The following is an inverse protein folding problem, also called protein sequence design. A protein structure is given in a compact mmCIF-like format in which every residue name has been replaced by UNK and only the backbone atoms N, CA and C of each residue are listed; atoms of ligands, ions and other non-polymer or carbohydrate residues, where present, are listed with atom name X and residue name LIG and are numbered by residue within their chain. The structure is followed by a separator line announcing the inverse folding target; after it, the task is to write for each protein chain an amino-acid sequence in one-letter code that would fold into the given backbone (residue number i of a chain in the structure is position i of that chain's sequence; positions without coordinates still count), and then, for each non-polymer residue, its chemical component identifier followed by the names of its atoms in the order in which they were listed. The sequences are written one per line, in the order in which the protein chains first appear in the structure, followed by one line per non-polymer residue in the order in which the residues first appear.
data_IF_134043776822
#
_entry.id   IF_134043776822
#
_cell.length_a   1.000
_cell.length_b   1.000
_cell.length_c   1.000
_cell.angle_alpha   90.00
_cell.angle_beta   90.00
_cell.angle_gamma   90.00
#
_symmetry.space_group_name_H-M   'P 1'
#
loop_
_entity.id
_entity.type
_entity.pdbx_description
1 polymer ?
#
# COMPACT_ATOMS: atom_id res chain seq x y z
N UNK A 1 17.15 -2.44 -21.88
CA UNK A 1 17.47 -3.57 -21.15
C UNK A 1 16.66 -4.51 -20.94
N UNK A 2 14.92 -4.41 -21.64
CA UNK A 2 14.14 -5.23 -20.85
C UNK A 2 13.53 -5.89 -22.33
N UNK A 3 13.57 -5.49 -23.53
CA UNK A 3 13.80 -6.48 -24.76
C UNK A 3 13.48 -7.19 -25.00
N UNK A 4 12.40 -8.22 -25.45
CA UNK A 4 12.63 -9.50 -25.32
C UNK A 4 12.48 -10.65 -24.45
N UNK A 5 12.62 -9.44 -23.40
CA UNK A 5 12.65 -10.08 -21.61
C UNK A 5 10.78 -10.16 -21.20
N UNK A 6 10.83 -8.81 -20.75
CA UNK A 6 9.75 -8.41 -20.13
C UNK A 6 8.62 -7.93 -21.56
N UNK A 7 8.82 -6.96 -22.54
CA UNK A 7 8.66 -6.24 -23.80
C UNK A 7 9.07 -6.67 -24.86
N UNK A 8 7.93 -6.65 -25.64
CA UNK A 8 8.06 -7.57 -27.07
C UNK A 8 8.86 -6.05 -28.11
N UNK A 9 9.41 -5.16 -27.93
CA UNK A 9 10.09 -4.30 -28.50
C UNK A 9 10.73 -3.63 -27.76
N UNK A 10 11.59 -2.58 -28.35
CA UNK A 10 12.36 -1.52 -27.76
C UNK A 10 11.45 -0.33 -27.41
N UNK A 11 10.59 -0.39 -27.65
CA UNK A 11 9.44 0.63 -27.79
C UNK A 11 8.69 1.02 -26.47
N UNK A 12 7.82 0.03 -26.34
CA UNK A 12 7.38 -0.51 -24.98
C UNK A 12 8.73 -0.93 -23.94
N UNK A 13 9.80 -1.28 -24.27
CA UNK A 13 10.70 -1.08 -22.94
C UNK A 13 11.24 0.39 -22.91
N UNK A 14 11.12 1.46 -23.54
CA UNK A 14 11.47 2.80 -23.09
C UNK A 14 9.94 3.23 -22.91
N UNK A 15 8.75 2.74 -23.26
CA UNK A 15 7.90 3.21 -22.55
C UNK A 15 7.34 3.55 -21.18
N UNK A 16 7.58 1.59 -20.98
CA UNK A 16 7.91 1.34 -19.40
C UNK A 16 8.90 2.22 -18.39
N UNK A 17 10.28 2.81 -18.76
CA UNK A 17 10.80 3.76 -18.29
C UNK A 17 10.33 4.54 -18.30
N UNK A 18 9.84 5.61 -19.22
CA UNK A 18 9.42 6.82 -19.51
C UNK A 18 8.20 7.16 -18.14
N UNK A 19 7.44 5.71 -18.41
CA UNK A 19 5.85 5.82 -17.42
C UNK A 19 6.66 5.95 -15.42
N UNK A 20 7.54 5.41 -15.50
CA UNK A 20 7.71 4.66 -14.24
C UNK A 20 7.79 6.30 -12.78
N UNK A 21 6.91 6.07 -12.28
CA UNK A 21 6.86 7.21 -11.04
C UNK A 21 8.27 7.56 -10.41
N UNK A 22 8.89 8.50 -10.68
CA UNK A 22 10.60 8.83 -10.07
C UNK A 22 10.13 9.97 -9.28
N UNK A 23 10.97 10.43 -8.27
CA UNK A 23 11.38 11.67 -7.59
C UNK A 23 12.36 12.29 -8.59
N UNK A 24 12.35 13.72 -8.32
CA UNK A 24 13.60 14.69 -9.23
C UNK A 24 14.24 14.24 -8.89
N UNK A 25 15.43 14.48 -9.86
CA UNK A 25 17.17 13.90 -9.71
C UNK A 25 17.25 14.82 -9.16
N UNK A 26 18.30 14.47 -8.40
CA UNK A 26 19.32 15.23 -6.94
C UNK A 26 18.76 15.75 -6.24
N UNK A 27 17.30 14.93 -5.72
CA UNK A 27 16.58 15.39 -4.35
C UNK A 27 17.32 14.43 -2.93
N UNK A 28 18.01 13.46 -3.59
CA UNK A 28 18.45 12.28 -2.26
C UNK A 28 19.59 12.23 -3.12
N UNK A 29 20.74 11.53 -2.12
CA UNK A 29 22.07 10.82 -2.71
C UNK A 29 22.37 9.38 -2.60
N UNK A 30 20.80 8.89 -2.05
CA UNK A 30 20.85 7.26 -1.49
C UNK A 30 20.07 6.48 -0.76
N UNK A 31 19.15 5.63 -0.66
CA UNK A 31 18.43 5.16 0.11
C UNK A 31 19.15 4.08 2.01
N UNK A 32 18.38 4.72 2.44
CA UNK A 32 18.52 3.83 3.77
C UNK A 32 17.25 3.30 4.31
N UNK A 33 17.61 2.42 4.63
CA UNK A 33 16.30 1.47 5.64
C UNK A 33 16.53 0.62 6.53
N UNK A 34 15.39 1.21 7.76
CA UNK A 34 15.20 0.37 8.81
C UNK A 34 14.21 0.18 9.38
N UNK A 35 13.82 -1.09 10.52
CA UNK A 35 12.67 -1.51 10.79
C UNK A 35 12.09 -0.32 11.42
N UNK A 36 10.84 -0.31 11.52
CA UNK A 36 10.05 0.94 11.91
C UNK A 36 10.15 1.29 13.36
N UNK A 37 9.59 -0.04 14.33
CA UNK A 37 10.24 -0.09 15.66
C UNK A 37 11.45 0.44 15.91
N UNK A 38 12.45 0.19 15.26
CA UNK A 38 13.71 0.98 15.43
C UNK A 38 13.64 2.43 16.01
N UNK A 39 13.25 2.98 15.29
CA UNK A 39 12.91 4.40 15.39
C UNK A 39 14.29 5.21 14.80
N UNK A 40 15.07 4.59 14.18
CA UNK A 40 16.76 5.27 14.06
C UNK A 40 16.45 5.99 12.87
N UNK A 41 15.68 6.34 12.12
CA UNK A 41 14.91 6.98 10.97
C UNK A 41 14.10 8.11 11.58
N UNK A 42 13.92 9.34 11.98
CA UNK A 42 12.95 9.98 12.63
C UNK A 42 13.05 11.24 12.20
N UNK A 43 12.24 12.30 11.35
CA UNK A 43 10.90 11.82 11.07
C UNK A 43 11.43 10.47 9.66
N UNK A 44 11.10 9.58 9.36
CA UNK A 44 11.76 8.76 7.79
C UNK A 44 10.77 9.62 6.68
N UNK A 45 11.15 9.26 5.66
CA UNK A 45 10.24 9.99 4.99
C UNK A 45 9.02 9.40 4.09
N UNK A 46 9.53 8.18 4.35
CA UNK A 46 8.05 6.75 4.09
C UNK A 46 8.35 5.83 5.22
N UNK A 47 6.78 5.12 5.67
CA UNK A 47 7.19 3.97 6.10
C UNK A 47 6.29 3.07 5.27
N UNK A 48 6.67 2.00 5.25
CA UNK A 48 6.29 0.79 4.60
C UNK A 48 5.89 -0.59 4.84
N UNK A 49 5.19 -1.23 4.91
CA UNK A 49 4.86 -2.65 5.52
C UNK A 49 4.34 -3.69 4.25
N UNK A 50 4.45 -4.96 4.51
CA UNK A 50 3.65 -5.60 4.36
C UNK A 50 2.71 -6.53 4.91
N UNK A 51 1.44 -6.89 3.91
CA UNK A 51 0.14 -7.23 4.74
C UNK A 51 -0.52 -7.70 3.57
N UNK A 52 -1.66 -9.11 4.22
CA UNK A 52 -2.95 -9.09 3.22
C UNK A 52 -3.59 -8.51 2.84
N UNK A 53 -4.35 -8.56 1.66
CA UNK A 53 -5.66 -7.74 0.91
C UNK A 53 -6.71 -7.24 2.03
N UNK A 54 -6.70 -7.79 3.56
CA UNK A 54 -7.63 -8.34 4.49
C UNK A 54 -7.43 -6.69 5.44
N UNK A 55 -6.13 -7.02 5.55
CA UNK A 55 -5.18 -5.95 6.44
C UNK A 55 -4.98 -4.34 5.74
N UNK A 56 -4.81 -4.85 4.87
CA UNK A 56 -4.66 -3.17 3.70
C UNK A 56 -5.55 -2.34 3.78
N UNK A 57 -7.39 -3.23 3.57
CA UNK A 57 -8.84 -2.14 3.08
C UNK A 57 -8.79 -2.25 4.38
N UNK A 58 -8.25 -2.52 5.56
CA UNK A 58 -8.46 -2.01 7.00
C UNK A 58 -8.18 -0.75 7.44
N UNK A 59 -6.79 -0.88 7.07
CA UNK A 59 -5.70 0.53 7.34
C UNK A 59 -6.16 1.83 6.19
N UNK A 60 -6.89 1.25 5.09
CA UNK A 60 -7.39 2.71 4.36
C UNK A 60 -8.73 2.73 4.78
N UNK A 61 -9.62 2.00 5.44
CA UNK A 61 -9.96 2.79 6.29
C UNK A 61 -10.05 3.44 7.46
N UNK A 62 -8.86 3.47 8.01
CA UNK A 62 -8.29 4.19 9.20
C UNK A 62 -7.92 5.01 8.52
N UNK A 63 -7.63 5.58 7.45
CA UNK A 63 -6.84 6.82 6.78
C UNK A 63 -8.01 6.91 6.32
N UNK A 64 -9.19 7.40 5.95
CA UNK A 64 -10.36 7.97 5.69
C UNK A 64 -11.26 8.04 6.66
N UNK A 65 -11.56 7.61 8.06
CA UNK A 65 -11.66 7.72 9.05
C UNK A 65 -12.39 9.43 9.34
N UNK A 66 -11.17 10.01 9.71
CA UNK A 66 -11.30 11.48 9.68
C UNK A 66 -11.52 12.35 8.67
N UNK A 67 -10.94 11.56 7.79
CA UNK A 67 -10.69 12.67 6.25
C UNK A 67 -11.09 11.70 5.38
N UNK A 68 -12.42 11.49 4.85
CA UNK A 68 -12.63 10.54 3.79
C UNK A 68 -12.33 11.28 2.34
N UNK A 69 -11.86 10.36 1.85
CA UNK A 69 -11.52 10.39 0.91
C UNK A 69 -11.19 9.15 -0.50
N UNK A 70 -11.23 8.99 -1.38
CA UNK A 70 -10.85 8.05 -2.45
C UNK A 70 -9.56 8.19 -2.81
N UNK A 71 -8.90 6.66 -2.72
CA UNK A 71 -7.41 6.84 -3.29
C UNK A 71 -7.76 6.14 -4.05
N UNK A 72 -6.79 6.63 -5.37
CA UNK A 72 -6.20 5.46 -6.54
C UNK A 72 -4.92 5.46 -6.73
N UNK A 73 -4.71 3.94 -6.89
CA UNK A 73 -3.74 3.11 -6.85
C UNK A 73 -3.20 2.98 -8.05
N UNK A 74 -1.90 2.61 -8.66
CA UNK A 74 -1.44 2.27 -10.05
C UNK A 74 -0.73 0.93 -9.90
N UNK A 75 -0.69 0.47 -10.92
CA UNK A 75 -0.13 -0.87 -11.66
C UNK A 75 0.70 -1.16 -12.36
N UNK A 76 2.03 -1.78 -12.43
CA UNK A 76 2.59 -1.80 -12.94
C UNK A 76 3.47 -3.53 -12.97
N UNK A 77 3.36 -4.18 -13.68
CA UNK A 77 3.53 -5.45 -13.39
C UNK A 77 5.27 -5.95 -13.85
N UNK A 78 6.15 -5.57 -14.01
CA UNK A 78 7.42 -5.17 -13.94
C UNK A 78 7.52 -3.81 -13.19
N UNK A 79 8.67 -4.11 -12.11
CA UNK A 79 9.01 -2.75 -11.07
C UNK A 79 7.89 -1.68 -10.46
N UNK A 80 7.10 -3.12 -9.84
CA UNK A 80 5.66 -2.81 -8.68
C UNK A 80 6.22 -1.58 -7.50
N UNK A 81 8.05 -1.90 -7.22
CA UNK A 81 8.22 -0.71 -6.55
C UNK A 81 8.23 0.76 -6.67
N UNK A 82 8.13 0.59 -8.36
CA UNK A 82 7.98 2.11 -8.53
C UNK A 82 6.22 2.97 -8.14
N UNK A 83 5.20 1.84 -7.93
CA UNK A 83 4.28 1.58 -8.14
C UNK A 83 3.86 2.04 -6.29
N UNK A 84 4.41 1.22 -5.73
CA UNK A 84 4.51 1.30 -4.38
C UNK A 84 5.31 3.03 -3.60
N UNK A 85 6.94 2.38 -2.72
CA UNK A 85 7.48 3.77 -2.76
C UNK A 85 7.81 4.83 -3.30
N UNK A 86 8.19 4.50 -4.19
CA UNK A 86 8.71 5.23 -5.30
C UNK A 86 7.22 6.70 -5.68
N UNK A 87 6.26 6.08 -5.91
CA UNK A 87 5.43 6.90 -5.92
C UNK A 87 4.82 7.56 -5.16
N UNK A 88 4.47 7.03 -3.60
CA UNK A 88 4.18 7.47 -2.58
C UNK A 88 5.38 8.37 -1.80
N UNK A 89 6.81 8.10 -2.40
CA UNK A 89 7.85 9.51 -2.39
C UNK A 89 7.49 10.26 -3.15
N UNK A 90 7.44 10.00 -4.39
CA UNK A 90 7.17 11.66 -5.19
C UNK A 90 5.59 12.37 -5.12
N UNK A 91 4.70 11.92 -4.74
CA UNK A 91 3.36 12.21 -4.21
C UNK A 91 3.06 13.11 -3.02
N UNK A 92 3.94 12.35 -2.30
CA UNK A 92 3.19 12.26 -0.99
C UNK A 92 2.08 11.84 -0.42
N UNK A 93 1.67 10.91 -1.30
CA UNK A 93 0.07 10.40 -0.88
C UNK A 93 1.03 8.80 -0.54
N UNK A 94 -0.15 8.07 0.27
CA UNK A 94 -0.11 6.75 0.35
C UNK A 94 -0.42 6.29 -1.31
N UNK A 95 0.30 5.06 -1.18
CA UNK A 95 0.16 3.90 -2.17
C UNK A 95 0.04 2.20 -1.99
N UNK A 96 -0.98 1.71 -2.38
CA UNK A 96 -0.97 0.49 -2.46
C UNK A 96 -0.55 -0.26 -3.68
N UNK A 97 0.16 -1.40 -3.75
CA UNK A 97 0.94 -2.28 -4.35
C UNK A 97 0.38 -3.11 -4.70
N UNK A 98 0.13 -3.81 -5.60
CA UNK A 98 0.84 -5.41 -5.96
C UNK A 98 2.29 -5.90 -5.96
N UNK A 99 2.95 -6.35 -5.23
CA UNK A 99 4.56 -7.15 -5.41
C UNK A 99 4.22 -7.57 -6.91
N UNK A 100 5.59 -6.90 -7.35
CA UNK A 100 5.92 -8.01 -8.61
C UNK A 100 6.14 -9.43 -9.20
N UNK A 101 6.89 -9.74 -9.93
CA UNK A 101 8.05 -11.28 -10.06
C UNK A 101 8.72 -10.93 -9.41
N UNK A 102 9.88 -10.03 -9.28
CA UNK A 102 11.01 -9.75 -8.69
C UNK A 102 10.80 -9.86 -7.32
N UNK A 103 9.95 -9.17 -6.71
CA UNK A 103 9.57 -9.15 -5.33
C UNK A 103 9.25 -9.99 -4.34
N UNK A 104 8.51 -11.14 -5.21
CA UNK A 104 8.16 -12.61 -4.82
C UNK A 104 9.59 -13.30 -4.80
N UNK A 105 10.25 -13.26 -6.07
CA UNK A 105 10.80 -14.57 -6.49
C UNK A 105 12.37 -14.24 -5.36
N UNK A 106 12.60 -12.61 -5.21
CA UNK A 106 13.91 -12.36 -4.41
C UNK A 106 13.69 -11.67 -3.53
N UNK A 107 12.54 -10.98 -3.35
CA UNK A 107 12.53 -10.23 -1.81
C UNK A 107 11.67 -11.26 -0.72
N UNK A 108 11.63 -12.44 -1.38
CA UNK A 108 10.91 -13.58 -0.76
C UNK A 108 9.14 -13.32 -0.06
N UNK A 109 8.46 -11.83 -0.69
CA UNK A 109 7.00 -11.51 -0.41
C UNK A 109 6.18 -12.72 -0.30
N UNK A 110 5.23 -13.03 0.04
CA UNK A 110 4.37 -13.73 0.41
C UNK A 110 2.71 -13.66 -1.49
N UNK A 111 2.62 -14.63 -1.57
CA UNK A 111 1.60 -14.40 -2.51
C UNK A 111 0.40 -14.05 -2.42
N UNK A 112 -0.29 -13.86 -1.57
CA UNK A 112 -0.91 -13.39 -0.75
C UNK A 112 -0.91 -11.91 -0.13
N UNK A 113 0.20 -11.71 0.24
CA UNK A 113 0.66 -9.87 0.43
C UNK A 113 0.60 -9.10 -0.44
N UNK A 114 0.35 -7.71 -0.24
CA UNK A 114 0.54 -6.49 -0.69
C UNK A 114 1.34 -6.04 0.01
N UNK A 115 2.01 -4.75 -0.41
CA UNK A 115 2.55 -3.39 0.13
C UNK A 115 1.99 -2.53 0.08
N UNK A 116 2.09 -1.34 1.49
CA UNK A 116 1.68 -0.42 1.66
C UNK A 116 2.74 0.25 1.96
N UNK A 117 3.30 1.62 0.86
CA UNK A 117 3.77 2.95 1.76
C UNK A 117 2.69 3.99 1.22
N UNK A 118 3.52 4.70 2.32
CA UNK A 118 2.99 6.25 2.81
C UNK A 118 3.83 6.86 3.68
N UNK A 119 3.66 8.22 3.48
CA UNK A 119 4.36 9.35 4.61
C UNK A 119 3.88 9.02 6.30
N UNK A 120 4.49 9.46 6.97
CA UNK A 120 4.74 8.95 8.47
C UNK A 120 3.52 9.25 9.05
N UNK A 121 3.26 10.72 8.78
CA UNK A 121 1.86 11.28 9.07
C UNK A 121 0.00 10.93 8.50
N UNK A 122 0.30 9.97 7.46
CA UNK A 122 -0.56 9.15 6.66
C UNK A 122 -0.77 8.14 7.54
N UNK A 123 0.59 7.28 7.91
CA UNK A 123 0.59 6.03 8.67
C UNK A 123 -0.32 6.23 10.44
N UNK A 124 -0.03 7.24 10.92
CA UNK A 124 -0.07 7.83 11.85
C UNK A 124 -1.82 8.09 11.94
N UNK A 125 -2.51 8.82 11.06
CA UNK A 125 -3.51 9.18 11.05
C UNK A 125 -4.47 7.74 10.52
N UNK A 126 -4.10 6.64 10.19
CA UNK A 126 -4.71 5.41 9.68
C UNK A 126 -4.98 4.47 11.27
N UNK A 127 -3.48 4.73 12.15
CA UNK A 127 -3.44 3.73 12.81
C UNK A 127 -4.77 4.85 14.41
N UNK A 128 -4.66 5.69 14.19
CA UNK A 128 -6.01 6.43 14.61
C UNK A 128 -7.25 6.01 14.32
N UNK A 129 -7.74 6.12 13.05
CA UNK A 129 -9.00 5.83 12.61
C UNK A 129 -8.90 3.98 12.46
N UNK A 130 -8.22 3.25 12.39
CA UNK A 130 -8.15 1.97 12.92
C UNK A 130 -8.67 1.68 14.24
N UNK A 131 -8.32 2.08 15.38
CA UNK A 131 -8.92 2.45 16.67
C UNK A 131 -9.98 3.13 16.67
N UNK A 132 -10.57 4.22 16.07
CA UNK A 132 -12.39 4.16 16.06
C UNK A 132 -12.92 3.51 15.49
N UNK A 133 -12.47 2.54 14.52
CA UNK A 133 -13.62 1.93 13.71
C UNK A 133 -13.74 0.73 14.39
N UNK A 134 -12.43 0.26 15.18
CA UNK A 134 -12.30 -1.02 16.30
C UNK A 134 -13.14 -0.68 17.64
N UNK A 135 -13.58 0.19 18.32
CA UNK A 135 -14.29 0.70 19.19
C UNK A 135 -15.87 0.69 17.97
N UNK A 136 -16.12 0.60 16.86
CA UNK A 136 -17.54 0.89 16.32
C UNK A 136 -17.77 -0.67 15.97
N UNK A 137 -16.71 -1.74 16.89
CA UNK A 137 -16.82 -3.13 15.55
C UNK A 137 -16.39 -3.18 15.17
N UNK A 138 -16.07 -2.42 13.90
CA UNK A 138 -15.34 -2.77 12.94
C UNK A 138 -13.91 -2.92 12.65
N UNK A 139 -13.57 -4.10 13.03
CA UNK A 139 -12.21 -4.39 13.25
C UNK A 139 -12.15 -5.68 12.77
N UNK A 140 -10.33 -6.23 11.90
CA UNK A 140 -9.74 -7.23 11.46
C UNK A 140 -9.40 -8.13 12.58
N UNK A 141 -9.37 -9.13 12.46
CA UNK A 141 -9.60 -10.39 11.37
C UNK A 141 -11.18 -9.51 11.37
N UNK A 142 -11.49 -10.12 9.69
CA UNK A 142 -13.07 -9.34 9.89
C UNK A 142 -13.72 -10.64 9.75
N UNK A 143 -14.91 -11.09 10.94
CA UNK A 143 -15.63 -12.16 11.16
C UNK A 143 -17.01 -12.86 9.88
N UNK A 144 -16.85 -13.35 9.00
CA UNK A 144 -17.74 -13.95 7.89
C UNK A 144 -19.22 -13.74 8.70
N UNK A 145 -20.35 -13.48 7.77
CA UNK A 145 -21.65 -14.18 8.44
C UNK A 145 -22.05 -15.38 8.58
N UNK A 146 -22.25 -16.32 8.58
CA UNK A 146 -23.03 -17.62 9.09
C UNK A 146 -23.35 -17.89 7.32
N UNK A 147 -23.40 -18.90 6.48
CA UNK A 147 -24.30 -19.11 5.01
C UNK A 147 -26.10 -18.93 5.48
N UNK A 148 -26.24 -19.16 6.76
CA UNK A 148 -27.22 -19.10 7.72
C UNK A 148 -28.33 -18.16 8.31
N UNK A 149 -27.29 -17.04 8.52
CA UNK A 149 -27.53 -15.75 9.69
C UNK A 149 -27.95 -15.09 8.36
N UNK A 150 -28.81 -14.24 8.85
CA UNK A 150 -29.41 -13.07 8.27
C UNK A 150 -28.32 -11.69 8.43
N UNK A 151 -27.92 -11.03 7.73
CA UNK A 151 -26.62 -9.97 8.06
C UNK A 151 -27.77 -8.55 7.88
N UNK A 152 -28.89 -8.57 8.37
CA UNK A 152 -29.77 -7.08 8.14
C UNK A 152 -29.56 -7.16 10.21
N UNK A 153 -29.45 -8.30 10.84
CA UNK A 153 -28.84 -8.38 11.87
C UNK A 153 -28.02 -7.23 12.96
N UNK A 154 -26.79 -7.90 11.80
CA UNK A 154 -25.63 -6.73 12.20
C UNK A 154 -25.61 -5.61 11.37
N UNK A 155 -26.08 -5.41 10.30
CA UNK A 155 -26.03 -3.79 9.85
C UNK A 155 -26.87 -3.15 10.04
N UNK A 156 -27.95 -3.24 10.92
CA UNK A 156 -28.95 -2.37 11.39
C UNK A 156 -28.00 -1.34 12.52
N UNK A 157 -26.84 -2.12 13.00
CA UNK A 157 -26.30 -1.02 14.18
C UNK A 157 -25.22 -0.22 13.62
N UNK A 158 -24.51 -0.54 12.34
CA UNK A 158 -23.44 0.37 11.72
C UNK A 158 -23.93 0.81 10.30
N UNK A 159 -25.37 0.36 9.85
CA UNK A 159 -25.97 1.10 8.63
C UNK A 159 -27.14 1.44 8.27
N UNK A 160 -27.74 1.87 9.70
CA UNK A 160 -29.67 1.80 9.66
C UNK A 160 -29.64 3.53 9.03
#
# INVERSE_FOLDING_TARGET
HMNGVWFGNKEASAAHQAQMPRVPDGKYNGLVVSPLRSARLDPPDICMFYGTPGQMIYFINGLQYHRYRRYDFTVTGESACADSWGRALATRQTSLSLPCFAERRYGGVADDELLMACPPDEFLRAIEGMGHLGKNGLRYPFPPYGAVMDPALGMAKSYS
#
